data_IF_851669235464
#
_entry.id   IF_851669235464
#
_cell.length_a   1.000
_cell.length_b   1.000
_cell.length_c   1.000
_cell.angle_alpha   90.00
_cell.angle_beta   90.00
_cell.angle_gamma   90.00
#
_symmetry.space_group_name_H-M   'P 1'
#
loop_
_entity.id
_entity.type
_entity.pdbx_description
1 polymer ?
#
# COMPACT_ATOMS: atom_id res chain seq x y z
N UNK A 1 14.40 0.01 0.34
CA UNK A 1 13.88 1.34 0.44
C UNK A 1 15.23 2.50 -0.39
N UNK A 2 14.77 3.19 -1.38
CA UNK A 2 15.70 3.21 -2.57
C UNK A 2 15.65 4.49 -2.40
N UNK A 3 16.78 5.14 -1.64
CA UNK A 3 16.53 6.94 -1.82
C UNK A 3 17.56 7.46 -2.63
N UNK A 4 17.27 8.63 -2.97
CA UNK A 4 18.10 8.89 -4.45
C UNK A 4 17.45 9.91 -5.36
N UNK A 5 17.77 11.08 -6.55
CA UNK A 5 17.58 12.02 -7.33
C UNK A 5 17.78 11.01 -8.61
N UNK A 6 16.67 11.44 -9.43
CA UNK A 6 16.84 10.60 -10.93
C UNK A 6 17.30 9.66 -11.35
N UNK A 7 17.65 9.51 -12.51
CA UNK A 7 18.22 8.18 -13.15
C UNK A 7 18.94 7.42 -11.88
N UNK A 8 19.92 7.66 -11.07
CA UNK A 8 20.35 6.60 -10.00
C UNK A 8 19.64 6.13 -9.82
N UNK A 9 18.08 6.31 -8.82
CA UNK A 9 16.93 5.83 -8.36
C UNK A 9 16.35 5.18 -9.49
N UNK A 10 16.37 4.97 -11.05
CA UNK A 10 15.60 4.06 -12.11
C UNK A 10 17.04 2.90 -12.33
N UNK A 11 18.18 3.30 -12.44
CA UNK A 11 19.10 2.14 -11.96
C UNK A 11 19.01 1.09 -11.02
N UNK A 12 18.80 1.85 -9.51
CA UNK A 12 18.59 1.36 -8.37
C UNK A 12 17.31 0.39 -8.45
N UNK A 13 16.42 0.52 -9.40
CA UNK A 13 14.91 0.10 -9.45
C UNK A 13 15.37 -1.15 -10.77
N UNK A 14 15.60 -0.93 -11.63
CA UNK A 14 16.03 -1.87 -12.48
C UNK A 14 17.46 -2.86 -11.76
N UNK A 15 18.05 -2.94 -11.18
CA UNK A 15 19.29 -3.82 -10.50
C UNK A 15 18.33 -4.61 -9.48
N UNK A 16 17.62 -3.61 -8.54
CA UNK A 16 15.87 -4.34 -8.18
C UNK A 16 15.70 -5.70 -8.86
N UNK A 17 15.11 -4.68 -9.76
CA UNK A 17 14.26 -5.91 -10.77
C UNK A 17 15.15 -6.97 -11.06
N UNK A 18 16.07 -6.85 -11.22
CA UNK A 18 17.27 -7.82 -11.96
C UNK A 18 17.52 -8.91 -10.58
N UNK A 19 17.64 -8.57 -9.63
CA UNK A 19 17.41 -9.31 -8.16
C UNK A 19 15.79 -10.03 -7.81
N UNK A 20 15.17 -9.65 -8.83
CA UNK A 20 13.50 -9.93 -8.80
C UNK A 20 13.75 -11.89 -9.89
N UNK A 21 14.70 -11.59 -10.75
CA UNK A 21 14.90 -13.21 -11.00
C UNK A 21 15.93 -13.87 -10.59
N UNK A 22 16.19 -13.65 -9.40
CA UNK A 22 16.77 -14.14 -8.56
C UNK A 22 16.43 -14.92 -6.98
N UNK A 23 15.36 -14.22 -7.17
CA UNK A 23 14.48 -14.70 -6.20
C UNK A 23 13.91 -16.03 -6.42
N UNK A 24 13.85 -17.11 -5.58
CA UNK A 24 12.94 -18.44 -5.75
C UNK A 24 11.15 -18.20 -5.65
N UNK A 25 11.10 -17.39 -5.17
CA UNK A 25 9.28 -16.79 -3.88
C UNK A 25 9.23 -15.23 -4.12
N UNK A 26 7.67 -15.17 -4.63
CA UNK A 26 7.45 -13.37 -4.33
C UNK A 26 6.31 -13.42 -3.25
N UNK A 27 6.70 -12.96 -1.90
CA UNK A 27 5.66 -12.77 -1.14
C UNK A 27 4.81 -11.06 -1.11
N UNK A 28 3.11 -11.66 -1.37
CA UNK A 28 2.39 -9.79 -1.53
C UNK A 28 1.83 -9.24 -0.31
N UNK A 29 2.11 -8.40 0.61
CA UNK A 29 0.74 -8.43 1.60
C UNK A 29 -0.30 -7.33 1.37
N UNK A 30 -0.64 -6.90 -0.12
CA UNK A 30 -1.85 -6.20 -0.63
C UNK A 30 -3.00 -7.45 -1.64
N UNK A 31 -4.30 -7.19 -0.51
CA UNK A 31 -5.50 -8.27 -1.39
C UNK A 31 -6.06 -7.44 -2.64
N UNK A 32 -5.34 -7.86 -3.98
CA UNK A 32 -5.89 -7.70 -5.33
C UNK A 32 -6.10 -8.91 -6.27
N UNK A 33 -7.20 -9.32 -6.20
CA UNK A 33 -6.94 -10.90 -6.71
C UNK A 33 -6.84 -10.83 -8.47
N UNK A 34 -7.36 -9.73 -9.11
CA UNK A 34 -7.02 -9.39 -10.38
C UNK A 34 -5.67 -9.65 -10.68
N UNK A 35 -4.93 -8.25 -9.94
CA UNK A 35 -3.77 -8.05 -10.36
C UNK A 35 -2.74 -9.46 -10.31
N UNK A 36 -3.10 -10.15 -8.85
CA UNK A 36 -2.40 -11.36 -8.76
C UNK A 36 -2.91 -12.40 -9.24
N UNK A 37 -3.75 -12.63 -9.76
CA UNK A 37 -3.90 -13.63 -11.41
C UNK A 37 -3.01 -13.39 -12.15
N UNK A 38 -3.49 -11.84 -12.58
CA UNK A 38 -2.95 -11.76 -13.82
C UNK A 38 -0.92 -11.51 -13.78
N UNK A 39 0.01 -11.55 -12.53
CA UNK A 39 0.61 -11.47 -12.40
C UNK A 39 1.84 -13.51 -11.98
N UNK A 40 0.67 -13.98 -11.35
CA UNK A 40 1.00 -15.75 -11.80
C UNK A 40 0.85 -15.82 -13.21
N UNK A 41 0.38 -15.62 -14.25
CA UNK A 41 0.42 -16.20 -15.39
C UNK A 41 1.88 -15.35 -16.50
N UNK A 42 2.24 -14.53 -15.90
CA UNK A 42 3.18 -14.14 -16.36
C UNK A 42 4.45 -14.57 -15.53
N UNK A 43 4.21 -14.38 -14.53
CA UNK A 43 5.77 -14.91 -13.43
C UNK A 43 6.39 -15.99 -13.54
N UNK A 44 7.29 -16.32 -13.92
CA UNK A 44 8.22 -17.82 -13.78
C UNK A 44 8.69 -17.78 -12.59
N UNK A 45 8.48 -17.37 -11.55
CA UNK A 45 8.89 -17.76 -9.58
C UNK A 45 7.00 -17.60 -8.95
N UNK A 46 6.99 -18.53 -7.93
CA UNK A 46 5.81 -18.51 -7.58
C UNK A 46 5.13 -17.49 -6.92
N UNK A 47 4.20 -16.62 -6.75
CA UNK A 47 3.09 -15.48 -5.80
C UNK A 47 2.44 -15.91 -4.73
N UNK A 48 2.60 -15.48 -3.79
CA UNK A 48 1.63 -15.79 -2.59
C UNK A 48 1.43 -14.75 -2.05
N UNK A 49 0.23 -14.46 -1.95
CA UNK A 49 -0.53 -12.91 -1.29
C UNK A 49 -0.92 -13.38 0.18
N UNK A 50 -0.01 -12.90 1.43
CA UNK A 50 0.17 -12.64 2.56
C UNK A 50 -0.92 -11.82 3.18
N UNK A 51 -2.03 -11.09 2.19
CA UNK A 51 -2.09 -9.88 3.02
C UNK A 51 -3.65 -9.81 3.19
N UNK A 52 -4.46 -8.28 4.06
CA UNK A 52 -3.13 -7.33 4.49
C UNK A 52 -2.08 -7.60 5.92
N UNK A 53 -0.79 -7.65 5.39
CA UNK A 53 0.03 -7.40 6.81
C UNK A 53 0.26 -6.13 7.60
N UNK A 54 -1.06 -5.72 7.91
CA UNK A 54 -0.98 -4.85 8.93
C UNK A 54 -0.03 -4.78 10.44
N UNK A 55 0.49 -4.20 10.39
CA UNK A 55 1.31 -4.46 11.74
C UNK A 55 0.32 -4.33 13.45
N UNK A 56 -0.19 -5.42 14.28
CA UNK A 56 -0.84 -5.34 15.30
C UNK A 56 0.64 -4.54 16.35
N UNK A 57 0.26 -3.57 16.49
CA UNK A 57 0.33 -2.09 17.61
C UNK A 57 -0.11 -2.96 18.64
N UNK A 58 0.31 -3.55 19.75
CA UNK A 58 -0.06 -3.80 21.16
C UNK A 58 0.34 -2.22 21.64
N UNK A 59 -0.98 -1.09 21.94
CA UNK A 59 -0.90 -0.19 22.46
C UNK A 59 -0.66 -0.53 23.92
N UNK A 60 0.82 -0.28 24.04
CA UNK A 60 1.45 -0.32 25.39
C UNK A 60 0.65 0.93 26.13
N UNK A 61 -0.13 0.47 27.56
CA UNK A 61 -0.80 1.58 27.73
C UNK A 61 -0.31 2.99 28.58
N UNK A 62 0.75 3.99 27.67
CA UNK A 62 1.19 4.80 27.81
C UNK A 62 -0.05 6.03 28.52
N UNK A 63 -0.40 6.78 29.61
CA UNK A 63 -0.81 7.59 30.06
C UNK A 63 -1.89 8.17 29.36
N UNK A 64 -0.90 8.64 28.44
CA UNK A 64 -1.10 9.53 26.71
C UNK A 64 -2.29 9.27 25.77
N UNK A 65 -2.32 8.19 26.19
CA UNK A 65 -2.90 7.63 24.77
C UNK A 65 -4.62 7.20 25.31
N UNK A 66 -4.92 7.42 26.33
CA UNK A 66 -5.86 7.22 27.06
C UNK A 66 -6.95 8.34 27.06
N UNK A 67 -6.28 9.58 26.54
CA UNK A 67 -6.93 10.72 26.53
C UNK A 67 -7.39 11.14 25.83
N UNK A 68 -6.42 10.55 24.08
CA UNK A 68 -7.34 10.63 22.72
C UNK A 68 -8.39 9.75 22.19
N UNK A 69 -8.43 8.64 22.62
CA UNK A 69 -9.23 7.75 22.62
C UNK A 69 -10.70 7.98 23.66
N UNK A 70 -10.72 8.17 24.45
CA UNK A 70 -11.63 8.99 25.29
C UNK A 70 -12.29 10.20 24.69
N UNK A 71 -11.66 10.61 24.18
CA UNK A 71 -11.92 12.45 23.60
C UNK A 71 -12.46 11.27 22.10
N UNK A 72 -12.29 10.15 21.38
CA UNK A 72 -12.78 10.28 20.07
C UNK A 72 -13.98 9.40 20.33
N UNK A 73 -14.16 8.74 21.69
CA UNK A 73 -14.97 7.61 22.14
C UNK A 73 -16.42 8.27 22.41
N UNK A 74 -15.97 9.64 23.10
CA UNK A 74 -17.06 10.53 23.55
C UNK A 74 -18.10 11.24 22.18
N UNK A 75 -17.77 11.37 21.04
CA UNK A 75 -18.37 11.71 19.95
C UNK A 75 -19.13 11.30 19.03
N UNK A 76 -20.04 12.08 18.48
CA UNK A 76 -21.23 10.98 17.50
C UNK A 76 -20.44 10.03 16.30
N UNK A 77 -20.77 8.56 16.10
CA UNK A 77 -20.76 7.84 15.09
C UNK A 77 -20.25 8.55 13.71
N UNK A 78 -19.08 8.61 13.39
CA UNK A 78 -19.04 8.79 12.01
C UNK A 78 -18.73 10.48 11.68
N UNK A 79 -18.25 11.52 12.88
CA UNK A 79 -18.41 12.77 13.09
C UNK A 79 -17.25 13.19 12.87
N UNK A 80 -15.99 12.44 13.12
CA UNK A 80 -14.64 13.03 12.82
C UNK A 80 -14.21 12.40 11.95
N UNK A 81 -13.15 13.69 11.91
CA UNK A 81 -12.37 13.35 10.41
C UNK A 81 -11.41 13.20 11.15
N UNK A 82 -10.36 12.02 10.67
CA UNK A 82 -8.50 11.51 10.54
C UNK A 82 -8.03 12.41 9.82
N UNK A 83 -6.82 12.63 9.84
CA UNK A 83 -6.11 13.48 9.31
C UNK A 83 -4.34 12.88 9.25
N UNK A 84 -3.64 12.48 8.23
CA UNK A 84 -2.36 12.06 9.05
C UNK A 84 -2.07 12.40 7.50
N UNK A 85 -0.37 12.62 7.28
CA UNK A 85 0.43 12.96 5.70
C UNK A 85 1.04 11.81 6.00
N UNK A 86 1.29 10.35 7.03
CA UNK A 86 1.89 9.85 7.14
C UNK A 86 3.45 9.72 7.82
N UNK A 87 4.66 9.05 7.12
CA UNK A 87 6.04 9.41 7.34
C UNK A 87 6.80 10.21 6.25
N UNK A 88 5.49 10.34 5.17
CA UNK A 88 6.65 10.56 3.60
C UNK A 88 6.19 11.86 2.69
N UNK A 89 5.11 12.19 3.43
CA UNK A 89 4.62 13.74 2.34
C UNK A 89 4.93 14.88 3.24
N UNK A 90 5.69 15.49 2.27
CA UNK A 90 6.67 17.29 2.61
C UNK A 90 5.29 18.14 1.88
N UNK A 91 4.67 18.96 2.60
CA UNK A 91 3.82 19.53 2.14
C UNK A 91 4.91 20.98 2.33
N UNK A 92 4.45 21.97 1.50
CA UNK A 92 5.18 23.23 1.28
C UNK A 92 4.24 24.62 2.75
N UNK A 93 4.91 24.99 3.32
CA UNK A 93 4.31 25.88 4.47
C UNK A 93 3.12 26.67 3.93
N UNK A 94 3.23 27.23 2.36
CA UNK A 94 1.87 27.86 2.64
C UNK A 94 0.84 26.99 2.26
N UNK A 95 1.12 26.04 1.54
CA UNK A 95 -0.10 24.86 1.54
C UNK A 95 -0.59 24.46 2.71
N UNK A 96 0.37 23.82 3.69
CA UNK A 96 0.03 23.73 5.32
C UNK A 96 -1.19 24.62 5.84
N UNK A 97 -0.54 25.86 5.58
CA UNK A 97 -1.23 27.40 6.59
C UNK A 97 -2.83 27.17 6.05
N UNK A 98 -3.02 27.01 4.70
CA UNK A 98 -4.37 26.64 3.91
C UNK A 98 -4.89 25.19 3.85
N UNK A 99 -4.21 24.10 4.87
CA UNK A 99 -4.88 23.39 5.03
C UNK A 99 -5.45 23.27 6.45
N UNK A 100 -4.39 24.39 7.37
CA UNK A 100 -4.85 24.42 8.81
C UNK A 100 -6.41 25.19 8.92
N UNK A 101 -6.10 26.30 8.20
CA UNK A 101 -7.24 27.23 7.94
C UNK A 101 -8.57 26.67 7.45
N UNK A 102 -8.35 25.98 6.42
CA UNK A 102 -9.41 25.08 5.69
C UNK A 102 -10.25 24.14 6.71
N UNK A 103 -9.44 23.61 7.05
CA UNK A 103 -9.56 22.68 8.17
C UNK A 103 -10.65 23.21 9.32
N UNK A 104 -10.36 24.29 10.07
CA UNK A 104 -10.46 24.88 10.81
C UNK A 104 -11.92 25.54 10.92
N UNK A 105 -11.76 26.17 9.08
CA UNK A 105 -13.06 26.59 8.76
C UNK A 105 -14.39 25.89 8.72
N UNK A 106 -13.78 24.64 7.87
CA UNK A 106 -14.99 24.02 7.56
C UNK A 106 -16.21 23.58 9.04
N UNK A 107 -15.68 23.75 10.46
CA UNK A 107 -16.67 23.27 11.46
C UNK A 107 -16.72 21.69 11.55
N UNK A 108 -15.60 20.96 11.12
CA UNK A 108 -15.90 19.49 11.11
C UNK A 108 -14.78 19.38 12.60
N UNK A 109 -15.52 18.42 13.11
CA UNK A 109 -14.23 17.82 14.55
C UNK A 109 -13.11 17.02 13.39
N UNK A 110 -11.97 16.84 14.03
CA UNK A 110 -10.91 16.48 12.98
C UNK A 110 -9.95 15.79 14.47
N UNK A 111 -9.21 14.76 14.39
CA UNK A 111 -8.50 14.41 14.79
C UNK A 111 -7.12 14.07 13.65
N UNK A 112 -5.94 14.98 14.10
CA UNK A 112 -5.15 15.15 13.14
C UNK A 112 -3.90 14.99 13.68
N UNK A 113 -2.73 13.82 13.44
CA UNK A 113 -1.74 13.58 13.61
C UNK A 113 -0.80 14.94 13.02
N UNK A 114 -0.18 15.89 13.55
CA UNK A 114 0.79 16.78 13.32
C UNK A 114 1.94 16.03 13.49
N UNK A 115 2.89 16.72 12.84
CA UNK A 115 4.61 16.29 12.82
C UNK A 115 5.05 18.06 12.88
N UNK A 116 6.08 18.01 13.56
CA UNK A 116 6.63 18.98 13.91
C UNK A 116 7.79 19.35 12.54
N UNK A 117 8.41 20.26 12.00
CA UNK A 117 8.76 20.54 10.48
C UNK A 117 9.94 19.15 10.61
N UNK A 118 9.56 18.49 9.43
CA UNK A 118 10.06 17.39 8.97
C UNK A 118 11.21 18.19 7.86
N UNK A 119 12.28 17.94 7.59
CA UNK A 119 13.44 17.92 7.06
C UNK A 119 13.19 17.48 5.73
N UNK A 120 12.46 18.12 4.46
CA UNK A 120 12.81 18.24 3.38
C UNK A 120 13.20 16.71 2.77
N UNK A 121 12.30 15.63 2.73
CA UNK A 121 12.64 14.62 1.85
C UNK A 121 11.47 14.34 0.62
N UNK A 122 11.85 15.67 0.18
CA UNK A 122 10.84 15.76 -1.64
C UNK A 122 11.48 15.19 -2.37
N UNK A 123 11.90 13.94 -2.20
CA UNK A 123 12.80 12.92 -3.50
C UNK A 123 12.22 11.81 -3.03
N UNK A 124 11.36 11.50 -3.76
CA UNK A 124 11.04 10.60 -4.03
C UNK A 124 10.57 8.73 -3.68
N UNK A 125 9.49 9.42 -2.41
CA UNK A 125 8.58 8.62 -1.56
C UNK A 125 7.67 8.40 -2.17
N UNK A 126 7.14 9.29 -3.41
CA UNK A 126 5.69 9.11 -3.83
C UNK A 126 5.46 8.00 -4.86
N UNK A 127 6.61 7.40 -5.52
CA UNK A 127 6.16 7.05 -6.43
C UNK A 127 4.74 5.61 -6.19
N UNK A 128 5.09 4.46 -5.12
CA UNK A 128 3.54 3.74 -4.61
C UNK A 128 2.16 4.77 -4.58
N UNK A 129 2.60 6.13 -4.22
CA UNK A 129 1.41 7.00 -3.07
C UNK A 129 0.23 7.63 -4.90
N UNK A 130 1.06 7.80 -5.89
CA UNK A 130 0.71 7.93 -6.73
C UNK A 130 -0.25 7.04 -7.89
N UNK A 131 -0.14 5.54 -7.34
CA UNK A 131 -0.31 4.32 -7.95
C UNK A 131 -1.47 3.97 -6.65
N UNK A 132 -1.55 3.90 -5.55
CA UNK A 132 -2.50 3.97 -3.87
C UNK A 132 -3.39 4.76 -4.20
N UNK A 133 -3.23 6.21 -4.84
CA UNK A 133 -4.34 7.08 -5.25
C UNK A 133 -5.18 6.54 -5.83
N UNK A 134 -4.46 6.42 -7.25
CA UNK A 134 -5.34 5.73 -8.53
C UNK A 134 -6.27 4.54 -7.78
N UNK A 135 -5.64 3.69 -7.05
CA UNK A 135 -6.42 2.76 -6.98
C UNK A 135 -7.49 2.73 -5.52
N UNK A 136 -7.49 4.01 -4.89
CA UNK A 136 -8.21 3.89 -3.83
C UNK A 136 -9.78 4.79 -4.53
N UNK A 137 -9.33 5.74 -5.49
CA UNK A 137 -10.27 6.90 -6.16
C UNK A 137 -10.69 5.98 -7.54
N UNK A 138 -10.12 4.85 -8.37
CA UNK A 138 -10.71 4.64 -9.40
C UNK A 138 -11.02 3.25 -9.32
N UNK A 139 -10.33 2.43 -8.85
CA UNK A 139 -10.70 1.22 -8.59
C UNK A 139 -11.51 0.67 -7.60
N UNK A 140 -11.04 0.84 -6.29
CA UNK A 140 -12.22 0.59 -4.95
C UNK A 140 -12.89 1.96 -4.98
N UNK A 141 -12.66 3.16 -5.19
CA UNK A 141 -13.75 4.46 -5.84
C UNK A 141 -14.31 4.48 -4.11
N UNK A 142 -13.74 4.49 -2.78
CA UNK A 142 -13.35 4.71 -1.59
C UNK A 142 -12.73 6.15 -1.11
N UNK A 143 -12.55 6.72 -2.00
CA UNK A 143 -11.72 7.79 -1.76
C UNK A 143 -11.50 8.95 -2.90
N UNK A 144 -11.47 10.30 -2.23
CA UNK A 144 -11.15 11.46 -3.05
C UNK A 144 -10.29 11.65 -3.47
N UNK A 145 -9.48 12.55 -4.70
CA UNK A 145 -8.54 13.03 -4.95
C UNK A 145 -8.33 14.78 -5.17
N UNK A 146 -7.93 15.00 -3.88
CA UNK A 146 -7.72 16.36 -4.43
C UNK A 146 -6.67 16.78 -4.85
N UNK A 147 -7.02 17.79 -6.15
CA UNK A 147 -5.71 18.46 -6.88
C UNK A 147 -4.52 19.13 -6.01
N UNK A 148 -3.52 18.53 -5.52
CA UNK A 148 -1.88 19.08 -5.22
C UNK A 148 -0.95 18.65 -5.82
N UNK A 149 -0.01 19.52 -7.05
CA UNK A 149 0.35 19.32 -7.54
C UNK A 149 2.19 19.43 -7.25
N UNK A 150 2.52 18.86 -6.90
CA UNK A 150 3.96 18.98 -6.07
C UNK A 150 4.80 19.46 -7.03
N UNK A 151 5.32 20.54 -5.97
CA UNK A 151 6.40 21.49 -6.09
C UNK A 151 5.83 22.95 -7.20
N UNK A 152 4.16 23.07 -7.25
CA UNK A 152 4.13 24.42 -7.95
C UNK A 152 3.61 25.18 -6.72
N UNK A 153 3.88 26.24 -6.19
CA UNK A 153 4.12 27.17 -5.10
C UNK A 153 2.99 27.92 -5.77
N UNK A 154 2.43 28.07 -6.91
CA UNK A 154 1.57 29.45 -7.19
C UNK A 154 0.23 28.40 -7.63
N UNK A 155 0.13 27.58 -7.45
CA UNK A 155 -1.18 26.97 -7.54
C UNK A 155 -1.75 26.08 -5.95
N UNK A 156 -1.44 26.59 -4.99
CA UNK A 156 -2.27 26.19 -3.74
C UNK A 156 -3.65 25.31 -3.75
N UNK A 157 -4.01 24.94 -3.36
CA UNK A 157 -5.10 24.98 -2.55
C UNK A 157 -5.75 25.41 -1.48
N UNK A 158 -7.01 25.94 -1.82
CA UNK A 158 -7.39 27.29 -0.99
C UNK A 158 -7.84 26.39 0.30
N UNK A 159 -7.85 27.39 1.44
CA UNK A 159 -8.59 27.11 2.65
C UNK A 159 -10.19 27.19 2.55
N UNK A 160 -10.85 27.74 1.29
CA UNK A 160 -12.26 27.79 1.07
C UNK A 160 -12.31 26.56 0.11
N UNK A 161 -11.34 26.16 -0.31
CA UNK A 161 -11.77 24.52 -1.33
C UNK A 161 -11.56 23.75 -0.27
N UNK A 162 -10.34 23.53 0.53
CA UNK A 162 -10.55 22.38 1.68
C UNK A 162 -11.45 22.49 2.65
N UNK A 163 -12.05 23.87 2.97
CA UNK A 163 -13.35 23.95 3.92
C UNK A 163 -14.77 23.02 3.26
N UNK A 164 -14.10 23.02 1.78
CA UNK A 164 -15.71 22.43 1.17
C UNK A 164 -15.74 21.51 0.82
N UNK A 165 -14.36 20.77 0.67
CA UNK A 165 -14.22 19.64 0.03
C UNK A 165 -14.24 18.74 1.74
N UNK A 166 -13.90 19.25 3.15
CA UNK A 166 -13.89 18.46 3.76
C UNK A 166 -15.87 18.53 4.74
N UNK A 167 -16.03 19.57 4.23
CA UNK A 167 -17.62 19.66 4.93
C UNK A 167 -18.53 18.96 3.72
N UNK A 168 -18.22 18.60 2.40
CA UNK A 168 -19.26 17.35 1.67
C UNK A 168 -18.58 16.21 1.51
N UNK A 169 -17.41 16.17 1.98
CA UNK A 169 -17.33 14.44 2.40
C UNK A 169 -17.42 14.31 3.66
N UNK A 170 -18.06 15.17 4.84
CA UNK A 170 -18.62 14.64 5.84
C UNK A 170 -20.03 14.97 6.49
N UNK A 171 -20.61 14.96 5.15
CA UNK A 171 -21.95 15.29 5.03
C UNK A 171 -22.77 13.69 5.23
N UNK A 172 -23.47 13.54 6.40
CA UNK A 172 -24.14 12.33 6.45
C UNK A 172 -25.22 12.28 5.37
N UNK A 173 -26.15 12.75 5.18
CA UNK A 173 -26.90 12.89 4.03
C UNK A 173 -26.33 12.40 2.47
N UNK A 174 -25.45 12.81 2.18
CA UNK A 174 -24.30 12.78 1.04
C UNK A 174 -24.34 11.43 0.22
N UNK A 175 -25.27 11.10 -0.86
CA UNK A 175 -25.33 10.01 -1.44
C UNK A 175 -24.34 9.49 -1.81
N UNK A 176 -23.34 9.91 -2.12
CA UNK A 176 -21.45 9.55 -2.47
C UNK A 176 -20.99 9.27 -1.33
N UNK A 177 -21.18 9.73 -0.64
CA UNK A 177 -20.69 9.53 0.84
C UNK A 177 -21.03 8.09 1.44
N UNK A 178 -22.39 7.66 1.22
CA UNK A 178 -22.78 6.30 1.87
C UNK A 178 -22.35 5.53 0.81
N UNK A 179 -22.27 5.48 0.08
CA UNK A 179 -21.54 4.48 -1.16
C UNK A 179 -20.45 4.49 -0.65
N UNK A 180 -19.77 5.56 -0.67
CA UNK A 180 -17.86 5.08 -0.84
C UNK A 180 -17.67 4.66 1.10
N UNK A 181 -18.46 4.77 2.01
CA UNK A 181 -18.55 3.68 2.80
C UNK A 181 -19.13 2.53 2.98
N UNK A 182 -19.79 2.06 2.23
CA UNK A 182 -20.52 0.92 1.69
C UNK A 182 -19.13 -0.12 1.10
N UNK A 183 -18.71 0.88 0.07
CA UNK A 183 -17.84 -0.10 -0.47
C UNK A 183 -16.29 0.10 0.19
N UNK A 184 -16.01 0.83 1.18
CA UNK A 184 -14.83 0.41 1.81
C UNK A 184 -15.27 -0.40 3.25
N UNK A 185 -16.17 -0.44 3.36
CA UNK A 185 -16.83 -1.92 4.31
C UNK A 185 -17.01 -3.27 3.90
N UNK A 186 -17.31 -3.24 2.30
CA UNK A 186 -17.32 -4.32 1.65
C UNK A 186 -15.88 -5.10 1.40
N UNK A 187 -15.11 -3.83 1.43
CA UNK A 187 -13.29 -4.16 1.03
C UNK A 187 -12.78 -4.83 2.75
N UNK A 188 -13.30 -4.36 3.49
CA UNK A 188 -12.95 -4.38 4.82
C UNK A 188 -13.20 -6.07 5.08
N UNK A 189 -14.32 -6.21 4.82
CA UNK A 189 -14.29 -7.71 5.56
C UNK A 189 -13.89 -8.71 4.31
N UNK A 190 -13.83 -8.19 2.84
CA UNK A 190 -12.88 -8.91 2.33
C UNK A 190 -11.31 -9.52 2.69
N UNK A 191 -10.55 -8.27 3.45
CA UNK A 191 -9.73 -8.25 3.97
C UNK A 191 -9.72 -8.88 5.43
N UNK A 192 -10.78 -9.09 5.34
CA UNK A 192 -11.05 -10.20 7.29
C UNK A 192 -11.14 -11.30 6.41
N UNK A 193 -11.99 -11.73 5.49
CA UNK A 193 -12.14 -13.39 5.30
C UNK A 193 -10.82 -13.84 4.52
N UNK A 194 -10.03 -12.86 4.08
CA UNK A 194 -8.54 -13.28 3.37
C UNK A 194 -7.82 -13.70 4.47
N UNK A 195 -7.74 -13.31 5.74
CA UNK A 195 -6.81 -13.15 6.82
C UNK A 195 -7.61 -14.00 8.01
N UNK A 196 -8.89 -14.61 7.84
CA UNK A 196 -9.56 -15.65 8.75
C UNK A 196 -9.03 -17.04 8.98
N UNK A 197 -9.27 -17.67 9.80
CA UNK A 197 -8.81 -19.27 9.48
C UNK A 197 -9.32 -19.89 8.07
N UNK A 198 -8.56 -20.39 7.77
CA UNK A 198 -8.76 -21.08 6.29
C UNK A 198 -9.30 -19.96 4.97
N UNK A 199 -8.25 -18.93 5.30
CA UNK A 199 -8.76 -17.72 4.48
C UNK A 199 -7.78 -17.63 3.27
N UNK A 200 -7.53 -17.26 1.96
CA UNK A 200 -6.81 -17.03 1.48
C UNK A 200 -5.53 -16.76 1.70
N UNK A 201 -5.12 -16.26 2.80
CA UNK A 201 -3.69 -15.45 2.83
C UNK A 201 -2.76 -16.77 3.83
N UNK A 202 -3.90 -17.09 4.95
CA UNK A 202 -3.63 -18.00 5.83
C UNK A 202 -3.07 -19.43 4.79
N UNK A 203 -4.24 -19.92 3.51
CA UNK A 203 -3.71 -20.78 2.70
C UNK A 203 -2.20 -20.42 1.66
N UNK A 204 -2.07 -19.78 1.56
CA UNK A 204 -1.48 -18.94 0.56
C UNK A 204 0.26 -19.22 1.23
N UNK A 205 0.24 -18.68 2.60
CA UNK A 205 0.62 -18.77 3.52
C UNK A 205 1.40 -20.51 3.88
N UNK A 206 0.48 -21.39 4.04
CA UNK A 206 0.37 -22.47 3.73
C UNK A 206 1.11 -23.30 2.80
N UNK A 207 0.46 -22.84 1.95
CA UNK A 207 1.25 -23.21 0.28
C UNK A 207 2.82 -23.35 0.22
N UNK A 208 3.29 -21.83 1.19
CA UNK A 208 4.37 -21.24 0.80
C UNK A 208 5.81 -22.11 1.61
N UNK A 209 4.66 -22.28 3.17
CA UNK A 209 5.66 -23.28 4.00
C UNK A 209 6.11 -24.57 3.13
N UNK A 210 4.76 -25.48 2.85
CA UNK A 210 5.03 -26.93 2.00
C UNK A 210 6.01 -25.99 1.16
N UNK A 211 5.90 -25.29 0.33
CA UNK A 211 6.84 -25.81 -1.11
C UNK A 211 8.82 -25.19 -0.29
N UNK A 212 8.55 -24.61 0.42
CA UNK A 212 10.31 -24.13 1.20
C UNK A 212 10.41 -25.55 2.05
N UNK A 213 9.58 -26.21 2.34
CA UNK A 213 9.60 -27.39 3.19
C UNK A 213 10.26 -28.86 2.04
N UNK A 214 9.51 -29.18 1.01
CA UNK A 214 9.41 -30.15 -0.21
C UNK A 214 10.63 -29.66 -0.92
N UNK A 215 11.48 -28.06 -1.20
CA UNK A 215 12.63 -27.77 -2.00
C UNK A 215 13.79 -28.17 -0.98
N UNK A 216 14.01 -28.17 0.28
CA UNK A 216 15.42 -28.55 1.33
C UNK A 216 15.07 -30.34 1.01
N UNK A 217 14.65 -31.52 0.20
CA UNK A 217 15.07 -32.23 0.01
C UNK A 217 15.90 -32.69 -1.22
N UNK A 218 17.16 -33.64 -0.77
CA UNK A 218 18.38 -33.73 -1.89
C UNK A 218 17.82 -34.13 -2.78
N UNK A 219 16.90 -34.81 -2.86
CA UNK A 219 17.03 -36.01 -3.99
C UNK A 219 15.93 -35.31 -5.60
N UNK A 220 15.77 -33.96 -5.15
CA UNK A 220 15.02 -33.04 -6.21
C UNK A 220 16.45 -32.08 -7.06
N UNK A 221 17.39 -32.01 -6.17
CA UNK A 221 18.47 -31.11 -6.72
C UNK A 221 19.45 -32.07 -8.14
N UNK A 222 19.50 -33.25 -7.42
CA UNK A 222 20.12 -34.55 -8.47
C UNK A 222 19.13 -34.51 -9.53
N UNK A 223 18.00 -34.31 -9.66
CA UNK A 223 16.87 -34.66 -10.94
C UNK A 223 16.78 -33.08 -11.45
N UNK A 224 16.95 -32.06 -10.98
CA UNK A 224 17.15 -30.87 -12.12
C UNK A 224 18.55 -30.60 -12.17
N UNK A 225 19.43 -31.38 -12.08
CA UNK A 225 20.93 -31.31 -12.27
C UNK A 225 21.10 -32.04 -13.53
N UNK A 226 20.37 -33.45 -13.52
CA UNK A 226 20.26 -34.69 -14.33
C UNK A 226 19.23 -34.13 -15.75
N UNK A 227 18.41 -33.80 -15.61
CA UNK A 227 17.85 -32.90 -16.63
C UNK A 227 18.30 -31.76 -17.50
N UNK A 228 19.24 -31.26 -16.77
CA UNK A 228 19.84 -29.92 -17.39
C UNK A 228 21.36 -31.07 -17.92
N UNK A 229 22.17 -31.81 -17.22
CA UNK A 229 22.65 -32.41 -18.81
C UNK A 229 22.31 -33.32 -19.43
N UNK A 230 21.08 -33.86 -19.12
CA UNK A 230 20.68 -34.45 -20.45
C UNK A 230 19.95 -33.45 -21.59
N UNK A 231 19.80 -32.62 -21.42
CA UNK A 231 19.73 -31.27 -22.09
C UNK A 231 21.09 -31.55 -23.22
N UNK A 232 22.45 -30.85 -22.02
CA UNK A 232 23.01 -30.69 -22.83
C UNK A 232 23.77 -31.50 -23.50
N UNK A 233 23.90 -32.87 -22.90
CA UNK A 233 24.30 -33.98 -24.17
C UNK A 233 23.63 -34.05 -24.93
N UNK A 234 22.23 -33.84 -25.07
CA UNK A 234 21.17 -34.08 -26.42
C UNK A 234 21.77 -33.26 -27.64
N UNK A 235 22.22 -31.82 -26.94
CA UNK A 235 22.45 -30.52 -28.24
C UNK A 235 23.79 -30.65 -28.35
N UNK A 236 24.75 -31.54 -27.81
CA UNK A 236 26.01 -31.91 -28.50
C UNK A 236 26.18 -33.14 -29.25
N UNK A 237 25.43 -33.76 -29.45
CA UNK A 237 25.60 -35.01 -30.21
C UNK A 237 25.02 -35.00 -31.88
N UNK A 238 24.19 -33.72 -32.42
CA UNK A 238 23.54 -33.25 -33.48
C UNK A 238 24.56 -32.70 -34.71
N UNK A 239 25.91 -32.35 -34.55
CA UNK A 239 26.67 -31.73 -35.27
C UNK A 239 28.59 -32.47 -35.73
N UNK A 240 28.26 -33.29 -36.45
CA UNK A 240 29.06 -34.41 -37.20
C UNK A 240 28.70 -34.95 -38.03
N UNK A 241 28.28 -35.16 -38.77
CA UNK A 241 28.14 -35.35 -40.10
C UNK A 241 27.79 -34.35 -41.34
#
# INVERSE_FOLDING_TARGET
>A
MFYGKGLKTLSRCLEGMSLVSKAQYLLRAKVESRTIDALRKISLIPIYSIGPAIPYFNLENNDNDIDCLQWLNSQPKSSVLYISHGSFLSVSKAQMDEIIVGVKNSGVRILWVARGEASWITDLCGGDQILNSKTLVEDWKIGWKVRCEMGDEEHLVTKEEIAGIVQRFMDLESKERKEERKRAKELRETCLRATSKGGSAETDIDAFIQDISQSATPEQTLSHCLQHISLQVQVQVQSCY
#
